data_IF_943606584800
#
_entry.id   IF_943606584800
#
_cell.length_a   1.000
_cell.length_b   1.000
_cell.length_c   1.000
_cell.angle_alpha   90.00
_cell.angle_beta   90.00
_cell.angle_gamma   90.00
#
_symmetry.space_group_name_H-M   'P 1'
#
loop_
_entity.id
_entity.type
_entity.pdbx_description
1 polymer ?
#
# COMPACT_ATOMS: atom_id res chain seq x y z
N UNK A 1 -31.72 9.02 4.14
CA UNK A 1 -30.50 8.93 5.08
C UNK A 1 -29.59 7.72 4.27
N UNK A 2 -28.62 8.03 3.71
CA UNK A 2 -27.73 7.22 3.87
C UNK A 2 -27.75 5.96 4.29
N UNK A 3 -27.64 4.82 3.90
CA UNK A 3 -26.81 3.70 4.81
C UNK A 3 -25.24 3.63 5.30
N UNK A 4 -25.68 3.09 6.22
CA UNK A 4 -23.85 3.16 7.38
C UNK A 4 -23.32 2.91 6.12
N UNK A 5 -23.24 1.77 5.67
CA UNK A 5 -22.35 1.29 4.63
C UNK A 5 -22.20 2.08 3.41
N UNK A 6 -23.55 2.74 3.19
CA UNK A 6 -22.98 4.20 1.39
C UNK A 6 -22.24 5.58 2.07
N UNK A 7 -22.02 5.45 3.36
CA UNK A 7 -21.21 6.13 4.09
C UNK A 7 -19.79 6.08 4.40
N UNK A 8 -19.78 4.78 4.57
CA UNK A 8 -17.95 4.24 4.62
C UNK A 8 -17.34 4.07 3.40
N UNK A 9 -18.34 3.57 2.33
CA UNK A 9 -17.59 3.25 1.11
C UNK A 9 -17.19 4.94 0.60
N UNK A 10 -17.98 6.07 0.57
CA UNK A 10 -17.48 7.80 0.14
C UNK A 10 -16.48 8.01 1.03
N UNK A 11 -16.40 7.18 2.50
CA UNK A 11 -15.23 7.77 3.07
C UNK A 11 -13.98 6.96 2.83
N UNK A 12 -13.65 5.67 2.39
CA UNK A 12 -12.87 5.28 1.82
C UNK A 12 -12.13 5.80 0.63
N UNK A 13 -13.14 6.42 -0.26
CA UNK A 13 -12.76 6.86 -1.40
C UNK A 13 -11.73 8.23 -1.20
N UNK A 14 -12.42 8.99 -0.35
CA UNK A 14 -11.19 10.20 -0.01
C UNK A 14 -10.04 9.90 0.83
N UNK A 15 -9.69 8.37 1.23
CA UNK A 15 -8.18 8.50 2.12
C UNK A 15 -7.81 7.69 0.54
N UNK A 16 -8.24 8.09 -0.33
CA UNK A 16 -7.53 7.21 -1.50
C UNK A 16 -7.02 8.82 -2.42
N UNK A 17 -7.78 9.62 -2.77
CA UNK A 17 -7.69 10.81 -3.50
C UNK A 17 -6.75 12.04 -3.13
N UNK A 18 -6.60 11.64 -1.63
CA UNK A 18 -5.94 12.99 -0.94
C UNK A 18 -4.18 12.86 -1.36
N UNK A 19 -3.71 14.45 -2.06
CA UNK A 19 -2.42 14.36 -1.86
C UNK A 19 -1.63 14.63 -0.43
N UNK A 20 -0.18 13.87 -0.26
CA UNK A 20 0.40 13.70 0.85
C UNK A 20 0.87 14.84 1.17
N UNK A 21 0.17 15.74 2.44
CA UNK A 21 0.76 16.54 2.98
C UNK A 21 2.23 16.24 3.34
N UNK A 22 2.92 17.10 3.18
CA UNK A 22 4.65 16.47 3.79
C UNK A 22 4.65 16.55 5.50
N UNK A 23 4.65 15.36 6.34
CA UNK A 23 4.85 15.64 7.36
C UNK A 23 6.41 15.71 7.70
N UNK A 24 6.71 15.80 8.53
CA UNK A 24 8.63 16.71 9.00
C UNK A 24 9.36 15.68 8.70
N UNK A 25 9.04 14.67 8.48
CA UNK A 25 10.34 13.42 7.88
C UNK A 25 9.17 12.35 7.11
N UNK A 26 8.83 12.45 6.04
CA UNK A 26 8.78 11.29 5.18
C UNK A 26 9.96 10.10 5.15
N UNK A 27 10.03 8.79 5.77
CA UNK A 27 10.59 8.07 5.16
C UNK A 27 10.70 7.66 3.49
N UNK A 28 12.03 7.73 2.78
CA UNK A 28 11.18 7.06 1.12
C UNK A 28 12.56 6.24 1.06
N UNK A 29 11.97 5.13 0.50
CA UNK A 29 12.90 3.88 -0.04
C UNK A 29 12.76 4.15 -1.65
N UNK A 30 14.33 4.13 -2.62
CA UNK A 30 14.25 4.61 -3.71
C UNK A 30 13.51 3.11 -4.16
N UNK A 31 12.90 3.16 -5.59
CA UNK A 31 12.10 2.62 -6.46
C UNK A 31 12.51 0.96 -6.68
N UNK A 32 14.55 1.30 -6.29
CA UNK A 32 14.75 -0.26 -6.71
C UNK A 32 14.57 -1.47 -5.40
N UNK A 33 14.21 -0.47 -4.88
CA UNK A 33 13.07 -1.42 -3.54
C UNK A 33 12.25 -2.40 -3.59
N UNK A 34 11.21 -1.77 -4.38
CA UNK A 34 9.71 -2.55 -5.11
C UNK A 34 9.72 -3.50 -4.67
N UNK A 35 10.38 -4.28 -5.66
CA UNK A 35 10.36 -5.36 -5.83
C UNK A 35 10.66 -6.13 -4.46
N UNK A 36 11.78 -6.10 -3.75
CA UNK A 36 12.03 -6.46 -2.44
C UNK A 36 11.15 -6.14 -1.55
N UNK A 37 10.52 -5.13 -1.37
CA UNK A 37 8.89 -4.89 -0.54
C UNK A 37 8.14 -5.47 -0.87
N UNK A 38 7.55 -5.70 -2.17
CA UNK A 38 6.29 -6.59 -2.47
C UNK A 38 6.86 -7.97 -2.12
N UNK A 39 7.90 -8.44 -2.02
CA UNK A 39 7.92 -10.01 -1.38
C UNK A 39 8.11 -10.02 -0.37
N UNK A 40 8.80 -8.65 0.88
CA UNK A 40 8.19 -8.68 2.27
C UNK A 40 6.42 -9.06 2.68
N UNK A 41 5.92 -8.19 1.76
CA UNK A 41 4.57 -7.72 1.65
C UNK A 41 3.82 -8.82 1.68
N UNK A 42 4.36 -9.83 0.79
CA UNK A 42 3.16 -11.72 0.30
C UNK A 42 3.54 -12.15 1.42
N UNK A 43 4.66 -12.00 2.41
CA UNK A 43 4.55 -12.61 3.85
C UNK A 43 3.95 -12.10 4.92
N UNK A 44 3.23 -10.85 4.84
CA UNK A 44 2.23 -10.39 5.81
C UNK A 44 1.02 -10.98 5.29
N UNK A 45 0.54 -11.14 6.67
CA UNK A 45 -1.30 -11.12 7.26
C UNK A 45 -1.67 -10.22 5.95
N UNK A 46 -3.22 -10.10 6.29
CA UNK A 46 -4.01 -9.05 4.93
C UNK A 46 -3.49 -7.84 4.86
N UNK A 47 -3.76 -6.93 3.86
CA UNK A 47 -3.25 -5.56 3.53
C UNK A 47 -4.02 -4.82 3.01
N UNK A 48 -3.77 -4.29 2.97
CA UNK A 48 -5.58 -2.91 2.11
C UNK A 48 -5.15 -2.84 0.15
N UNK A 49 -4.27 -3.28 -0.76
CA UNK A 49 -4.01 -2.12 -2.06
C UNK A 49 -5.26 -1.59 -2.69
N UNK A 50 -4.25 -0.35 -3.13
CA UNK A 50 -5.43 0.76 -3.51
C UNK A 50 -4.61 1.21 -4.39
N UNK A 51 -5.55 0.85 -5.62
CA UNK A 51 -5.54 1.51 -7.30
C UNK A 51 -6.44 2.87 -7.37
N UNK A 52 -5.72 4.13 -7.88
CA UNK A 52 -6.80 5.47 -8.39
C UNK A 52 -6.07 5.43 -10.01
N UNK A 53 -7.35 5.15 -10.76
CA UNK A 53 -7.06 5.57 -11.79
C UNK A 53 -8.61 6.80 -12.47
N UNK A 54 -8.15 7.55 -12.99
CA UNK A 54 -8.90 8.61 -13.93
C UNK A 54 -10.25 8.58 -12.81
N UNK A 55 -10.07 8.99 -11.11
CA UNK A 55 -11.07 9.34 -10.32
C UNK A 55 -11.67 7.98 -10.15
N UNK A 56 -11.55 7.05 -10.34
CA UNK A 56 -12.15 5.29 -10.25
C UNK A 56 -10.84 4.91 -8.69
N UNK A 57 -11.58 4.35 -7.86
CA UNK A 57 -10.91 3.79 -6.68
C UNK A 57 -11.31 2.21 -6.97
N UNK A 58 -10.17 2.01 -6.78
CA UNK A 58 -10.06 0.27 -6.61
C UNK A 58 -9.52 -0.42 -5.36
N UNK A 59 -10.06 -1.22 -4.43
CA UNK A 59 -9.45 -1.61 -2.96
C UNK A 59 -9.73 -3.34 -3.28
N UNK A 60 -8.44 -3.73 -2.89
CA UNK A 60 -8.48 -5.76 -2.51
C UNK A 60 -7.54 -5.46 -1.01
N UNK A 61 -8.91 -5.85 -0.38
CA UNK A 61 -8.49 -6.30 1.27
C UNK A 61 -8.22 -8.17 1.05
N UNK A 62 -6.86 -8.45 1.40
CA UNK A 62 -6.40 -9.84 1.44
C UNK A 62 -4.82 -9.73 1.54
N UNK A 63 -4.01 -10.79 1.42
CA UNK A 63 -3.11 -11.18 1.09
C UNK A 63 -2.19 -10.27 0.02
N UNK A 64 -1.06 -9.90 -0.21
CA UNK A 64 -0.77 -9.29 -0.83
C UNK A 64 0.24 -10.16 -2.06
N UNK A 65 -0.11 -10.22 -3.18
CA UNK A 65 0.25 -11.51 -4.08
C UNK A 65 1.57 -12.12 -4.04
N UNK A 66 2.41 -12.97 -3.97
CA UNK A 66 3.61 -13.06 -3.93
C UNK A 66 3.83 -12.63 -6.37
N UNK A 67 4.66 -12.86 -6.65
CA UNK A 67 5.12 -12.39 -8.02
C UNK A 67 6.65 -13.09 -8.08
N UNK A 68 6.92 -12.94 -9.68
CA UNK A 68 7.67 -12.88 -10.24
C UNK A 68 8.47 -12.48 -11.41
N UNK A 69 9.75 -12.41 -11.64
CA UNK A 69 10.34 -11.44 -13.15
C UNK A 69 9.76 -12.39 -14.23
N UNK A 70 8.71 -11.40 -15.14
CA UNK A 70 9.06 -11.84 -16.72
C UNK A 70 9.08 -10.75 -17.71
N UNK A 71 9.29 -10.80 -18.88
CA UNK A 71 8.35 -10.41 -19.85
C UNK A 71 8.65 -8.18 -19.20
N UNK A 72 9.53 -7.81 -18.61
CA UNK A 72 10.23 -6.83 -18.09
C UNK A 72 9.00 -6.20 -17.08
N UNK A 73 8.38 -7.14 -16.09
CA UNK A 73 7.75 -6.69 -15.41
C UNK A 73 7.87 -7.91 -14.09
N UNK A 74 7.17 -7.12 -12.82
CA UNK A 74 7.16 -8.06 -11.45
C UNK A 74 5.22 -8.80 -11.69
N UNK A 75 5.10 -10.10 -12.14
CA UNK A 75 4.04 -10.43 -12.17
C UNK A 75 3.59 -11.02 -11.32
N UNK A 76 2.48 -10.93 -10.59
CA UNK A 76 1.43 -11.24 -9.18
C UNK A 76 1.23 -12.05 -9.87
N UNK A 77 0.83 -13.56 -9.03
CA UNK A 77 0.32 -14.78 -9.16
C UNK A 77 -0.52 -14.44 -8.74
N UNK A 78 -1.95 -15.47 -9.89
CA UNK A 78 -3.00 -15.57 -9.13
C UNK A 78 -3.16 -16.42 -7.48
N UNK A 79 -3.67 -15.33 -6.81
CA UNK A 79 -3.52 -15.63 -5.85
C UNK A 79 -5.45 -16.34 -5.49
N UNK A 80 -5.87 -17.00 -4.16
CA UNK A 80 -6.93 -17.30 -4.29
C UNK A 80 -8.03 -15.99 -4.02
N UNK A 81 -7.71 -14.82 -3.51
CA UNK A 81 -8.37 -13.76 -3.24
C UNK A 81 -8.50 -12.95 -4.74
N UNK A 82 -8.02 -13.01 -6.04
CA UNK A 82 -8.51 -12.90 -7.20
C UNK A 82 -7.79 -11.68 -7.43
N UNK A 83 -6.66 -11.15 -6.61
CA UNK A 83 -5.48 -9.96 -6.57
C UNK A 83 -4.31 -10.17 -7.83
N UNK A 84 -4.76 -10.81 -8.78
CA UNK A 84 -3.38 -10.35 -9.93
C UNK A 84 -3.16 -9.17 -10.92
N UNK A 85 -1.82 -9.11 -11.47
CA UNK A 85 -1.95 -8.15 -12.31
C UNK A 85 -0.07 -8.55 -13.03
N UNK A 86 0.33 -7.14 -13.31
CA UNK A 86 1.94 -7.04 -14.10
C UNK A 86 2.05 -5.32 -13.68
N UNK A 87 2.96 -5.34 -12.55
CA UNK A 87 4.12 -3.89 -12.41
C UNK A 87 5.24 -3.87 -12.70
N UNK A 88 5.13 -2.68 -13.91
CA UNK A 88 6.24 -1.97 -14.30
C UNK A 88 6.91 -2.11 -13.14
N UNK A 89 7.82 -2.08 -12.63
CA UNK A 89 8.91 -1.61 -11.59
C UNK A 89 10.04 -0.67 -12.14
N UNK A 90 10.06 -0.34 -13.41
CA UNK A 90 10.89 1.13 -14.24
C UNK A 90 9.75 2.22 -13.46
N UNK A 91 8.50 2.03 -13.98
CA UNK A 91 7.33 3.08 -13.04
C UNK A 91 7.49 3.78 -11.94
N UNK A 92 8.30 2.80 -11.06
CA UNK A 92 8.40 3.42 -9.58
C UNK A 92 9.78 4.05 -9.60
N UNK A 93 9.12 4.88 -9.17
CA UNK A 93 10.46 6.13 -8.47
C UNK A 93 10.96 6.17 -7.08
N UNK A 94 9.96 6.04 -6.72
CA UNK A 94 9.82 5.95 -4.95
C UNK A 94 8.89 5.31 -4.37
N UNK A 95 9.11 5.10 -3.10
CA UNK A 95 8.35 4.58 -1.85
C UNK A 95 8.27 4.99 -1.04
N UNK A 96 7.17 5.83 -0.55
CA UNK A 96 6.94 6.50 0.49
C UNK A 96 6.08 6.03 1.90
N UNK A 97 6.67 5.92 2.58
CA UNK A 97 6.30 5.54 4.46
C UNK A 97 5.79 6.49 4.42
N UNK A 98 3.79 6.52 4.94
CA UNK A 98 2.96 7.21 5.02
C UNK A 98 2.32 7.07 6.52
N UNK A 99 2.76 7.68 7.78
CA UNK A 99 1.95 8.05 8.69
C UNK A 99 0.86 8.71 8.59
N UNK A 100 -0.40 8.65 8.64
CA UNK A 100 -1.30 9.65 9.30
C UNK A 100 -2.27 9.30 9.85
N UNK A 101 -2.66 10.41 10.30
CA UNK A 101 -4.28 10.71 11.49
C UNK A 101 -5.13 10.50 10.66
N UNK A 102 -6.20 9.73 10.38
CA UNK A 102 -7.68 9.60 9.41
C UNK A 102 -9.00 9.50 10.68
N UNK A 103 -9.21 10.54 10.51
CA UNK A 103 -10.53 10.75 11.19
C UNK A 103 -10.18 10.28 12.62
N UNK A 104 -9.08 10.16 13.46
CA UNK A 104 -8.48 10.30 14.68
C UNK A 104 -7.81 8.77 14.75
N UNK A 105 -8.27 7.82 13.85
CA UNK A 105 -6.99 6.55 13.71
C UNK A 105 -6.35 6.59 12.60
N UNK A 106 -5.12 6.24 13.47
CA UNK A 106 -3.92 5.89 12.62
C UNK A 106 -4.25 5.04 11.36
N UNK A 107 -3.19 5.82 10.66
CA UNK A 107 -3.34 4.76 9.21
C UNK A 107 -1.95 4.71 8.34
N UNK A 108 -1.27 3.75 8.40
CA UNK A 108 0.01 3.27 7.52
C UNK A 108 -0.12 2.79 6.39
N UNK A 109 0.70 3.60 5.69
CA UNK A 109 1.15 2.62 3.96
C UNK A 109 2.32 3.08 3.42
N UNK A 110 2.85 1.97 1.96
CA UNK A 110 3.80 1.90 1.48
C UNK A 110 2.94 2.88 0.46
N UNK A 111 3.41 4.01 -0.13
CA UNK A 111 3.10 4.48 -1.45
C UNK A 111 4.01 4.95 -2.19
N UNK A 112 3.78 3.89 -3.74
CA UNK A 112 4.75 3.51 -4.51
C UNK A 112 4.21 4.69 -5.21
N UNK A 113 5.55 5.39 -5.52
CA UNK A 113 5.07 7.19 -5.98
C UNK A 113 5.51 6.48 -7.77
N UNK A 114 5.28 7.38 -8.73
CA UNK A 114 6.23 8.03 -10.25
C UNK A 114 6.88 8.92 -10.21
N UNK A 115 8.21 9.71 -11.34
CA UNK A 115 8.94 10.31 -11.34
C UNK A 115 8.34 11.64 -11.29
N UNK A 116 7.13 11.82 -10.61
CA UNK A 116 6.04 13.19 -10.24
C UNK A 116 5.83 13.25 -9.09
N UNK A 117 5.93 11.94 -8.51
CA UNK A 117 5.16 12.05 -7.43
C UNK A 117 4.16 11.50 -7.08
N UNK A 118 3.37 11.14 -8.19
CA UNK A 118 2.14 10.75 -7.73
C UNK A 118 2.10 9.03 -7.53
N UNK A 119 1.16 8.95 -7.01
CA UNK A 119 1.03 7.37 -6.52
C UNK A 119 0.93 6.84 -7.27
N UNK A 120 0.91 5.51 -7.83
CA UNK A 120 0.73 4.86 -9.34
C UNK A 120 -0.54 3.51 -8.36
N UNK A 121 0.44 3.32 -7.02
CA UNK A 121 -0.47 2.19 -6.27
C UNK A 121 -0.09 2.45 -4.79
N UNK A 122 -1.21 2.00 -3.92
CA UNK A 122 -0.95 2.32 -2.15
C UNK A 122 -1.01 1.15 -1.55
N UNK A 123 -0.53 0.60 -0.72
CA UNK A 123 -0.72 -0.67 0.34
C UNK A 123 -0.14 -0.24 1.26
N UNK A 124 -1.40 -0.39 1.94
CA UNK A 124 -2.12 -0.20 3.95
C UNK A 124 -1.92 -1.36 4.28
N UNK A 125 -1.34 -0.98 5.76
CA UNK A 125 -1.67 -2.14 6.70
C UNK A 125 -3.20 -2.75 6.54
N UNK A 126 -2.79 -4.19 7.19
CA UNK A 126 -4.79 -4.72 7.28
C UNK A 126 -5.07 -4.20 8.75
N UNK A 127 -6.35 -4.30 8.67
CA UNK A 127 -6.98 -4.53 9.81
C UNK A 127 -7.82 -5.37 10.47
N UNK A 128 -8.21 -6.18 11.95
CA UNK A 128 -8.61 -7.18 12.19
C UNK A 128 -10.02 -6.93 11.68
N UNK A 129 -11.03 -7.86 12.56
CA UNK A 129 -12.16 -7.26 12.16
C UNK A 129 -13.09 -6.27 14.04
N UNK A 130 -11.95 -6.02 14.42
CA UNK A 130 -12.22 -5.03 15.44
C UNK A 130 -11.82 -3.85 14.74
N UNK A 131 -11.72 -3.31 13.62
CA UNK A 131 -10.80 -2.61 12.90
C UNK A 131 -9.34 -2.29 13.77
N UNK A 132 -8.53 -2.89 14.29
CA UNK A 132 -7.40 -2.16 15.02
C UNK A 132 -6.07 -3.03 13.90
N UNK A 133 -5.33 -1.91 13.96
CA UNK A 133 -3.78 -2.35 12.84
C UNK A 133 -3.29 -3.23 13.59
N UNK A 134 -3.05 -4.62 12.58
CA UNK A 134 -2.18 -5.97 13.11
C UNK A 134 -0.61 -5.64 14.01
N UNK A 135 -0.73 -5.55 14.67
CA UNK A 135 0.09 -5.11 15.75
C UNK A 135 1.78 -5.66 15.04
N UNK A 136 2.13 -6.75 14.36
CA UNK A 136 3.09 -7.36 13.76
C UNK A 136 3.08 -6.43 12.56
N UNK A 137 2.19 -6.12 11.71
CA UNK A 137 3.02 -5.57 10.56
C UNK A 137 3.25 -4.14 11.04
N UNK A 138 2.70 -3.47 11.95
CA UNK A 138 3.09 -2.03 12.20
C UNK A 138 4.29 -1.78 13.47
N UNK A 139 4.91 -2.87 13.70
CA UNK A 139 5.81 -3.12 14.03
C UNK A 139 7.08 -3.51 13.08
N UNK A 140 6.68 -3.88 12.00
CA UNK A 140 7.28 -4.63 11.10
C UNK A 140 7.59 -3.12 10.03
N UNK A 141 6.58 -2.29 9.80
CA UNK A 141 6.24 -0.99 9.03
C UNK A 141 7.11 -0.29 9.99
N UNK A 142 7.22 0.10 11.28
CA UNK A 142 8.44 1.08 12.11
C UNK A 142 10.09 0.74 12.00
N UNK A 143 10.14 -0.88 11.74
CA UNK A 143 11.22 -1.29 11.68
C UNK A 143 12.30 -0.92 10.29
N UNK A 144 10.68 -1.04 9.07
CA UNK A 144 11.53 -0.71 7.35
C UNK A 144 11.84 1.01 7.67
N UNK A 145 11.27 1.42 8.58
CA UNK A 145 11.15 2.88 8.05
C UNK A 145 12.09 3.59 9.22
N UNK A 146 13.01 2.83 10.32
CA UNK A 146 14.12 3.10 10.84
C UNK A 146 15.47 3.11 10.41
N UNK A 147 15.12 1.55 9.92
CA UNK A 147 16.49 1.22 9.35
C UNK A 147 16.22 0.87 7.70
N UNK A 148 15.29 1.21 7.31
CA UNK A 148 15.36 0.76 6.00
C UNK A 148 14.48 -0.99 5.57
N UNK A 149 14.47 -0.95 4.40
CA UNK A 149 14.25 -2.45 3.75
C UNK A 149 15.61 -3.51 3.95
N UNK A 150 15.22 -4.77 5.01
CA UNK A 150 16.77 -5.66 5.34
C UNK A 150 16.45 -6.54 4.29
N UNK A 151 17.76 -6.61 4.10
CA UNK A 151 17.94 -8.10 2.91
C UNK A 151 17.29 -9.39 3.16
N UNK A 152 16.31 -10.29 2.79
CA UNK A 152 16.39 -11.20 3.53
C UNK A 152 17.03 -12.20 3.45
#
# INVERSE_FOLDING_TARGET
MPSQSEGFYVEELVMTQQTVEPSEVATVLPGSQAQALMTELATWRNTTTIVIVAGCVFEFKGVFPAGSIAEGYYNLALGEMGFSGHIKLQAIESIRLMERKHRGTDSFAFVFEDRKGQAIFKVYLGRDDSHAIHPEQLEQFRQIKANGLQPA
#
